data_IF_946864263079
#
_entry.id   IF_946864263079
#
_cell.length_a   1.000
_cell.length_b   1.000
_cell.length_c   1.000
_cell.angle_alpha   90.00
_cell.angle_beta   90.00
_cell.angle_gamma   90.00
#
_symmetry.space_group_name_H-M   'P 1'
#
loop_
_entity.id
_entity.type
_entity.pdbx_description
1 polymer ?
#
# COMPACT_ATOMS: atom_id res chain seq x y z
N UNK A 1 -15.76 8.15 6.52
CA UNK A 1 -17.35 8.69 7.45
C UNK A 1 -18.48 7.77 6.81
N UNK A 2 -18.89 8.11 5.38
CA UNK A 2 -20.23 7.35 4.92
C UNK A 2 -20.11 5.82 4.94
N UNK A 3 -19.16 5.23 4.79
CA UNK A 3 -18.62 3.61 4.52
C UNK A 3 -18.43 3.59 6.42
N UNK A 4 -17.95 3.97 6.92
CA UNK A 4 -17.67 3.60 8.81
C UNK A 4 -19.50 3.58 9.24
N UNK A 5 -20.48 4.32 8.85
CA UNK A 5 -21.76 4.41 8.86
C UNK A 5 -22.59 2.82 8.66
N UNK A 6 -21.87 2.82 6.96
CA UNK A 6 -22.76 1.66 6.46
C UNK A 6 -22.44 0.22 6.88
N UNK A 7 -21.07 0.08 7.27
CA UNK A 7 -20.65 -1.20 7.67
C UNK A 7 -21.00 -1.07 9.90
N UNK A 8 -21.40 0.02 10.17
CA UNK A 8 -21.58 -0.32 11.36
C UNK A 8 -23.24 -0.23 11.31
N UNK A 9 -23.67 -0.12 10.40
CA UNK A 9 -25.35 -0.75 10.59
C UNK A 9 -25.52 -1.91 9.56
N UNK A 10 -24.50 -2.74 8.92
CA UNK A 10 -24.38 -4.05 8.26
C UNK A 10 -24.08 -4.74 9.54
N UNK A 11 -23.44 -4.55 10.31
CA UNK A 11 -22.65 -5.51 11.27
C UNK A 11 -23.77 -5.50 12.06
N UNK A 12 -24.71 -4.15 12.88
CA UNK A 12 -25.93 -4.54 13.52
C UNK A 12 -27.23 -5.00 12.89
N UNK A 13 -27.40 -4.72 12.24
CA UNK A 13 -28.86 -5.57 11.41
C UNK A 13 -29.01 -6.64 10.39
N UNK A 14 -27.09 -6.87 10.11
CA UNK A 14 -27.07 -8.45 9.71
C UNK A 14 -26.46 -9.36 10.34
N UNK A 15 -25.43 -8.93 10.82
CA UNK A 15 -24.61 -9.85 11.48
C UNK A 15 -24.87 -10.26 13.08
N UNK A 16 -25.23 -9.02 13.80
CA UNK A 16 -25.14 -9.26 15.57
C UNK A 16 -26.41 -8.63 15.39
N UNK A 17 -27.84 -8.89 15.36
CA UNK A 17 -28.87 -8.32 15.04
C UNK A 17 -29.16 -8.68 17.04
N UNK A 18 -28.85 -9.62 17.33
CA UNK A 18 -29.24 -9.63 19.57
C UNK A 18 -28.26 -9.53 19.70
N UNK A 19 -26.92 -8.98 19.55
CA UNK A 19 -25.33 -8.28 20.74
C UNK A 19 -25.96 -7.15 21.36
N UNK A 20 -26.81 -7.09 22.12
CA UNK A 20 -26.72 -5.71 23.20
C UNK A 20 -25.25 -5.14 23.46
N UNK A 21 -24.53 -6.42 23.36
CA UNK A 21 -23.28 -6.25 24.56
C UNK A 21 -22.25 -5.49 23.75
N UNK A 22 -22.25 -5.42 21.99
CA UNK A 22 -21.67 -4.25 21.08
C UNK A 22 -21.39 -3.06 20.87
N UNK A 23 -20.67 -2.61 21.42
CA UNK A 23 -21.07 -1.06 21.45
C UNK A 23 -20.20 -0.61 20.13
N UNK A 24 -21.30 0.05 19.25
CA UNK A 24 -20.56 0.41 18.15
C UNK A 24 -19.16 1.82 18.54
N UNK A 25 -19.78 2.62 18.98
CA UNK A 25 -18.82 3.84 19.97
C UNK A 25 -17.05 3.09 19.99
N UNK A 26 -17.41 2.13 20.94
CA UNK A 26 -16.10 1.40 21.18
C UNK A 26 -15.68 0.80 20.06
N UNK A 27 -16.36 0.21 19.18
CA UNK A 27 -16.03 -0.56 17.62
C UNK A 27 -15.02 0.66 17.09
N UNK A 28 -15.14 1.63 16.94
CA UNK A 28 -14.91 2.54 15.64
C UNK A 28 -13.75 3.53 16.48
N UNK A 29 -13.46 3.54 17.98
CA UNK A 29 -12.45 4.35 18.55
C UNK A 29 -11.44 2.42 18.95
N UNK A 30 -11.72 1.35 18.81
CA UNK A 30 -10.78 0.64 18.47
C UNK A 30 -10.60 0.07 17.24
N UNK A 31 -10.79 0.96 15.69
CA UNK A 31 -10.84 1.05 14.85
C UNK A 31 -10.92 -0.69 14.04
N UNK A 32 -12.17 -1.63 14.79
CA UNK A 32 -12.58 -2.32 14.57
C UNK A 32 -13.83 -2.48 14.47
N UNK A 33 -14.61 -1.84 13.71
CA UNK A 33 -16.14 -1.67 13.09
C UNK A 33 -16.25 -2.64 12.03
N UNK A 34 -15.06 -3.04 11.24
CA UNK A 34 -15.67 -3.89 10.36
C UNK A 34 -14.17 -4.22 9.71
N UNK A 35 -13.89 -5.60 9.28
CA UNK A 35 -12.74 -5.95 9.11
C UNK A 35 -11.92 -5.04 7.47
N UNK A 36 -12.77 -4.76 7.02
CA UNK A 36 -12.39 -4.14 5.52
C UNK A 36 -12.30 -2.31 5.92
N UNK A 37 -12.94 -2.04 6.95
CA UNK A 37 -12.22 -0.34 7.37
C UNK A 37 -11.35 -0.66 8.87
N UNK A 38 -10.60 -1.60 8.87
CA UNK A 38 -9.72 -1.70 9.30
C UNK A 38 -8.32 -1.40 8.73
N UNK A 39 -8.62 -1.75 7.22
CA UNK A 39 -7.80 -1.72 6.35
C UNK A 39 -7.26 -0.16 5.63
N UNK A 40 -8.60 -0.02 5.58
CA UNK A 40 -8.64 1.84 5.30
C UNK A 40 -7.88 3.30 6.75
N UNK A 41 -7.84 2.26 7.65
CA UNK A 41 -7.36 3.13 9.22
C UNK A 41 -6.01 2.65 8.81
N UNK A 42 -5.63 1.45 8.33
CA UNK A 42 -4.27 0.99 8.90
C UNK A 42 -3.49 2.13 7.08
N UNK A 43 -4.04 1.84 5.92
CA UNK A 43 -3.68 2.84 4.46
C UNK A 43 -3.83 4.37 5.11
N UNK A 44 -4.63 5.10 6.26
CA UNK A 44 -4.86 6.58 6.55
C UNK A 44 -3.33 6.65 7.19
N UNK A 45 -3.34 5.93 8.26
CA UNK A 45 -2.38 5.53 9.30
C UNK A 45 -0.79 5.89 8.35
N UNK A 46 -0.14 4.74 7.51
CA UNK A 46 0.94 4.43 6.88
C UNK A 46 0.18 5.77 5.64
N UNK A 47 -0.65 6.43 5.00
CA UNK A 47 -0.38 7.77 4.24
C UNK A 47 0.24 9.16 5.34
N UNK A 48 -0.41 9.32 6.71
CA UNK A 48 0.35 10.07 7.20
C UNK A 48 1.43 9.91 7.72
N UNK A 49 2.20 8.81 7.61
CA UNK A 49 3.48 8.64 8.15
C UNK A 49 4.50 8.81 6.61
N UNK A 50 3.67 8.67 5.38
CA UNK A 50 4.64 9.04 4.30
C UNK A 50 5.28 9.90 4.10
N UNK A 51 5.14 11.54 4.92
CA UNK A 51 6.58 12.02 4.63
C UNK A 51 7.62 11.55 5.46
N UNK A 52 7.86 11.29 6.65
CA UNK A 52 8.43 10.29 7.20
C UNK A 52 9.25 9.79 6.75
N UNK A 53 8.86 8.21 6.17
CA UNK A 53 9.14 7.12 5.45
C UNK A 53 9.65 7.89 4.10
N UNK A 54 9.33 8.93 3.05
CA UNK A 54 9.95 9.57 2.18
C UNK A 54 11.35 10.47 2.34
N UNK A 55 11.87 10.95 4.09
CA UNK A 55 13.05 11.30 4.15
C UNK A 55 13.92 9.73 4.14
N UNK A 56 13.23 9.06 4.69
CA UNK A 56 14.33 7.71 4.70
C UNK A 56 14.41 7.24 3.23
N UNK A 57 13.52 6.87 2.49
CA UNK A 57 13.48 6.57 1.09
C UNK A 57 14.07 7.44 -0.09
N UNK A 58 14.79 8.22 0.57
CA UNK A 58 15.27 9.69 -0.36
C UNK A 58 16.54 9.71 0.39
N UNK A 59 17.01 9.99 1.20
CA UNK A 59 18.33 10.19 2.10
C UNK A 59 19.10 8.80 2.38
N UNK A 60 18.36 7.67 2.55
CA UNK A 60 18.86 6.44 3.35
C UNK A 60 19.34 5.51 2.39
N UNK A 61 20.31 4.89 2.94
CA UNK A 61 21.08 4.17 2.23
C UNK A 61 20.59 2.93 1.67
N UNK A 62 19.85 1.80 0.55
CA UNK A 62 19.78 0.84 0.21
C UNK A 62 19.69 -0.28 1.26
N UNK A 63 20.90 -0.54 1.63
CA UNK A 63 21.44 -1.22 3.14
C UNK A 63 20.35 -0.85 4.44
N UNK A 64 20.45 0.71 4.34
CA UNK A 64 19.26 1.50 5.58
C UNK A 64 17.75 0.70 5.63
N UNK A 65 17.41 1.05 4.12
CA UNK A 65 15.71 0.67 4.13
C UNK A 65 15.63 -0.72 3.93
N UNK A 66 16.38 -1.44 3.32
CA UNK A 66 16.40 -3.27 4.29
C UNK A 66 16.02 -2.83 5.14
N UNK A 67 17.06 -2.60 5.88
CA UNK A 67 17.23 -3.13 7.44
C UNK A 67 16.07 -2.21 8.38
N UNK A 68 15.59 -1.75 7.82
CA UNK A 68 14.41 -0.44 8.55
C UNK A 68 13.17 -1.62 8.26
N UNK A 69 13.35 -1.72 6.91
CA UNK A 69 11.79 -2.68 6.35
C UNK A 69 12.29 -3.99 7.33
N UNK A 70 13.17 -4.43 6.85
CA UNK A 70 12.83 -5.81 8.11
C UNK A 70 12.89 -5.99 9.38
N UNK A 71 13.51 -4.58 9.98
CA UNK A 71 13.07 -4.47 11.45
C UNK A 71 11.77 -4.27 12.14
N UNK A 72 11.01 -3.64 11.08
CA UNK A 72 9.51 -3.20 11.24
C UNK A 72 8.62 -3.92 11.05
N UNK A 73 9.32 -5.33 9.91
CA UNK A 73 7.85 -6.42 9.29
C UNK A 73 8.45 -6.99 10.74
N UNK A 74 9.61 -7.47 11.27
CA UNK A 74 10.36 -8.49 12.37
C UNK A 74 9.27 -8.26 13.35
N UNK A 75 9.28 -6.83 13.80
CA UNK A 75 8.43 -6.69 15.47
C UNK A 75 7.53 -6.81 15.32
N UNK A 76 6.53 -6.67 13.83
CA UNK A 76 5.08 -6.74 13.77
C UNK A 76 4.89 -8.17 13.63
N UNK A 77 6.18 -9.01 13.56
CA UNK A 77 5.49 -10.29 12.94
C UNK A 77 5.76 -10.81 14.84
N UNK A 78 6.53 -10.48 15.13
CA UNK A 78 6.94 -10.73 16.81
C UNK A 78 5.92 -10.21 17.82
N UNK A 79 5.26 -9.27 17.26
CA UNK A 79 4.09 -8.34 18.31
C UNK A 79 2.80 -9.10 17.99
N UNK A 80 2.63 -9.30 16.87
CA UNK A 80 1.43 -10.59 16.15
C UNK A 80 1.50 -12.16 16.79
N UNK A 81 2.50 -12.55 16.89
CA UNK A 81 3.00 -13.90 17.34
C UNK A 81 2.69 -13.37 18.76
N UNK A 82 3.17 -12.76 19.64
CA UNK A 82 3.20 -13.01 21.09
C UNK A 82 1.22 -12.26 21.66
N UNK A 83 0.44 -11.79 20.54
CA UNK A 83 -0.78 -11.37 20.94
C UNK A 83 -1.94 -12.92 20.27
N UNK A 84 -1.34 -13.51 19.77
CA UNK A 84 -1.97 -14.70 19.58
C UNK A 84 -1.78 -15.69 21.11
N UNK A 85 -0.30 -15.95 21.39
CA UNK A 85 0.30 -16.56 22.09
C UNK A 85 -0.10 -16.77 23.18
N UNK A 86 0.07 -15.32 23.63
CA UNK A 86 -0.83 -14.94 25.18
C UNK A 86 -1.50 -13.95 25.49
N UNK A 87 -2.74 -13.84 24.55
CA UNK A 87 -3.99 -13.14 24.44
C UNK A 87 -3.88 -11.52 25.22
N UNK A 88 -2.64 -11.07 24.64
CA UNK A 88 -2.35 -9.56 25.12
C UNK A 88 -2.40 -8.43 23.62
N UNK A 89 -3.69 -7.73 24.15
CA UNK A 89 -4.03 -6.75 23.55
C UNK A 89 -4.70 -6.80 22.10
N UNK A 90 -5.52 -5.94 21.82
CA UNK A 90 -6.02 -5.59 21.01
C UNK A 90 -5.38 -4.33 20.64
N UNK A 91 -4.42 -4.27 19.68
CA UNK A 91 -3.68 -2.49 19.01
C UNK A 91 -5.18 -1.57 18.65
N UNK A 92 -5.05 -0.47 19.02
CA UNK A 92 -6.13 0.51 19.15
C UNK A 92 -6.10 1.12 17.50
N UNK A 93 -6.83 2.03 16.92
CA UNK A 93 -7.01 2.78 15.80
C UNK A 93 -5.75 3.75 15.55
N UNK A 94 -4.87 3.65 16.60
CA UNK A 94 -3.62 4.53 16.53
C UNK A 94 -2.14 3.60 16.25
N UNK A 95 -2.19 2.56 16.87
CA UNK A 95 -1.20 1.65 16.81
C UNK A 95 -1.47 0.47 15.27
N UNK A 96 -2.91 0.14 15.25
CA UNK A 96 -2.88 -0.79 14.35
C UNK A 96 -2.64 -0.85 12.60
N UNK A 97 -1.54 0.43 12.46
CA UNK A 97 -0.76 0.36 11.12
C UNK A 97 0.64 -0.13 11.70
N UNK A 98 0.95 0.20 12.71
CA UNK A 98 2.55 -0.17 12.65
C UNK A 98 2.91 -1.74 12.64
N UNK A 99 1.91 -2.49 12.42
CA UNK A 99 2.78 -4.09 12.13
C UNK A 99 2.69 -4.13 10.83
N UNK A 100 1.93 -3.30 10.25
CA UNK A 100 2.48 -3.08 8.64
C UNK A 100 3.19 -1.89 8.14
N UNK A 101 3.67 -1.49 8.97
CA UNK A 101 4.85 -0.55 8.41
C UNK A 101 6.19 -1.38 7.46
N UNK A 102 6.26 -2.40 8.36
CA UNK A 102 7.26 -3.06 7.46
C UNK A 102 7.22 -3.41 5.76
N UNK A 103 5.86 -3.74 5.53
CA UNK A 103 5.28 -4.43 4.50
C UNK A 103 5.34 -2.59 3.14
N UNK A 104 5.28 -1.83 4.15
CA UNK A 104 4.92 -0.17 3.55
C UNK A 104 6.68 0.13 2.93
N UNK A 105 7.56 0.23 3.78
CA UNK A 105 9.10 -0.28 3.67
C UNK A 105 9.20 -0.66 2.31
N UNK A 106 9.31 -1.97 2.70
CA UNK A 106 9.81 -3.60 1.60
C UNK A 106 9.21 -2.86 0.59
N UNK A 107 7.91 -2.86 0.33
CA UNK A 107 7.39 -2.08 -1.05
C UNK A 107 7.62 -1.08 -2.35
N UNK A 108 8.29 0.01 -1.02
CA UNK A 108 9.19 0.67 -1.90
C UNK A 108 10.49 0.06 -2.04
N UNK A 109 11.33 -0.59 -1.38
CA UNK A 109 12.43 -1.36 -2.10
C UNK A 109 12.24 -2.37 -3.01
N UNK A 110 11.32 -2.76 -2.73
CA UNK A 110 11.20 -3.50 -3.87
C UNK A 110 10.25 -3.43 -4.86
N UNK A 111 10.37 -2.18 -5.13
CA UNK A 111 9.76 -1.72 -6.41
C UNK A 111 10.76 -1.72 -7.53
N UNK A 112 11.96 -1.17 -6.87
CA UNK A 112 13.64 -0.85 -8.01
C UNK A 112 14.41 -2.07 -8.42
N UNK A 113 13.58 -3.13 -7.83
CA UNK A 113 14.08 -4.56 -8.03
C UNK A 113 13.73 -5.24 -9.58
N UNK A 114 14.53 -4.95 -10.09
CA UNK A 114 14.14 -5.91 -12.05
C UNK A 114 14.37 -6.93 -11.73
N UNK A 115 13.61 -8.20 -11.85
CA UNK A 115 13.48 -9.49 -11.70
C UNK A 115 13.90 -10.17 -13.28
N UNK A 116 14.75 -11.03 -13.69
CA UNK A 116 15.20 -11.63 -14.46
C UNK A 116 14.32 -13.08 -14.67
N UNK A 117 14.31 -13.84 -15.61
CA UNK A 117 13.64 -14.68 -15.66
C UNK A 117 13.77 -15.65 -14.68
N UNK A 118 15.04 -15.95 -14.33
CA UNK A 118 15.53 -16.85 -13.42
C UNK A 118 14.85 -16.37 -11.69
N UNK A 119 15.13 -14.99 -11.71
CA UNK A 119 14.42 -14.44 -10.57
C UNK A 119 13.54 -14.79 -10.80
N UNK A 120 12.47 -14.58 -11.12
CA UNK A 120 10.85 -14.68 -11.48
C UNK A 120 10.65 -16.49 -11.00
N UNK A 121 11.09 -16.74 -11.74
CA UNK A 121 11.32 -18.36 -11.34
C UNK A 121 10.84 -18.82 -9.96
N UNK A 122 12.49 -18.06 -9.16
CA UNK A 122 12.82 -17.85 -8.03
C UNK A 122 11.49 -17.39 -7.20
N UNK A 123 11.21 -16.66 -7.78
CA UNK A 123 9.59 -15.88 -7.09
C UNK A 123 8.83 -16.69 -7.44
N UNK A 124 8.14 -17.49 -8.32
CA UNK A 124 7.31 -18.43 -8.29
C UNK A 124 7.33 -19.72 -7.32
N UNK A 125 8.73 -20.20 -7.36
CA UNK A 125 9.22 -21.28 -6.33
C UNK A 125 8.79 -20.96 -5.14
N UNK A 126 9.51 -19.56 -4.76
CA UNK A 126 8.67 -19.17 -3.33
C UNK A 126 7.38 -18.86 -3.01
N UNK A 127 6.91 -18.37 -3.70
CA UNK A 127 5.45 -18.12 -3.59
C UNK A 127 4.36 -19.55 -3.58
N UNK A 128 4.71 -20.37 -4.22
CA UNK A 128 3.95 -22.04 -4.39
C UNK A 128 4.65 -22.83 -2.80
N UNK A 129 5.94 -22.48 -2.74
CA UNK A 129 6.16 -23.37 -0.94
C UNK A 129 5.74 -22.28 0.06
N UNK A 130 5.56 -21.12 -0.20
CA UNK A 130 4.59 -20.35 0.89
C UNK A 130 3.19 -20.77 1.03
N UNK A 131 2.73 -20.99 -0.43
CA UNK A 131 1.24 -21.28 -0.16
C UNK A 131 1.28 -22.85 0.32
N UNK A 132 1.67 -23.50 -0.35
CA UNK A 132 1.97 -25.02 -0.09
C UNK A 132 2.23 -25.23 1.52
N UNK A 133 3.16 -24.39 1.87
CA UNK A 133 3.18 -24.75 3.83
C UNK A 133 2.09 -24.30 4.38
N UNK A 134 1.66 -22.47 4.48
CA UNK A 134 0.26 -22.20 4.99
C UNK A 134 -0.82 -23.34 5.22
N UNK A 135 -0.85 -24.27 3.43
CA UNK A 135 -2.00 -25.25 3.38
C UNK A 135 -1.85 -26.47 4.03
N UNK A 136 -0.38 -26.78 3.98
CA UNK A 136 -0.17 -28.14 4.66
C UNK A 136 -0.49 -27.73 6.07
N UNK A 137 0.41 -26.28 6.53
CA UNK A 137 0.23 -26.45 8.16
C UNK A 137 -1.21 -26.20 8.39
N UNK A 138 -2.14 -25.46 7.90
CA UNK A 138 -3.75 -25.60 7.58
C UNK A 138 -4.18 -26.62 8.28
N UNK A 139 -3.86 -27.91 7.18
CA UNK A 139 -4.90 -28.98 7.45
C UNK A 139 -3.83 -30.03 8.45
N UNK A 140 -2.90 -30.26 8.74
CA UNK A 140 -1.89 -30.96 9.48
C UNK A 140 -1.63 -30.57 10.77
N UNK A 141 -1.57 -29.11 10.90
CA UNK A 141 -1.02 -28.21 11.93
C UNK A 141 -1.59 -28.83 13.31
N UNK A 142 -0.71 -28.61 14.08
CA UNK A 142 -1.28 -29.00 15.79
C UNK A 142 -2.13 -27.73 16.01
N UNK A 143 -3.16 -28.25 17.03
CA UNK A 143 -4.35 -27.53 17.99
C UNK A 143 -5.63 -27.94 16.89
N UNK A 144 -6.30 -27.36 18.11
CA UNK A 144 -8.06 -27.36 17.62
C UNK A 144 -8.43 -26.29 16.21
N UNK A 145 -7.87 -25.52 16.00
CA UNK A 145 -7.52 -24.65 15.08
C UNK A 145 -6.36 -24.16 14.03
N UNK A 146 -5.73 -25.53 13.76
CA UNK A 146 -4.01 -25.30 13.33
C UNK A 146 -4.31 -24.03 12.13
N UNK A 147 -4.93 -23.71 11.36
CA UNK A 147 -5.55 -23.01 9.95
C UNK A 147 -5.03 -21.02 10.76
N UNK A 148 -5.68 -20.99 11.92
CA UNK A 148 -5.53 -19.40 12.74
C UNK A 148 -4.48 -18.85 12.50
N UNK A 149 -2.80 -19.17 12.88
CA UNK A 149 -2.11 -18.77 12.85
C UNK A 149 -1.41 -18.54 10.95
N UNK A 150 -1.21 -19.65 9.97
CA UNK A 150 -0.72 -19.63 9.21
C UNK A 150 -1.67 -18.50 8.28
N UNK A 151 -2.55 -18.61 8.57
CA UNK A 151 -3.40 -17.36 7.44
C UNK A 151 -3.58 -15.79 7.80
N UNK A 152 -2.93 -15.26 8.48
CA UNK A 152 -2.09 -14.28 9.87
C UNK A 152 -1.56 -13.53 8.74
N UNK A 153 -1.56 -12.43 8.33
CA UNK A 153 -1.37 -11.34 7.98
C UNK A 153 0.41 -10.95 8.10
N UNK A 154 0.85 -11.43 8.93
CA UNK A 154 2.06 -11.68 9.40
C UNK A 154 2.73 -12.60 9.88
N UNK A 155 2.12 -13.80 9.02
CA UNK A 155 2.54 -15.45 9.18
C UNK A 155 3.70 -15.55 8.39
N UNK A 156 4.82 -15.94 8.57
CA UNK A 156 6.02 -15.84 7.61
C UNK A 156 5.43 -16.60 6.46
N UNK A 157 4.49 -17.44 6.24
CA UNK A 157 4.12 -17.86 4.63
C UNK A 157 3.24 -16.81 4.11
N UNK A 158 2.59 -15.89 4.62
CA UNK A 158 1.92 -14.50 4.59
C UNK A 158 2.96 -13.92 3.59
N UNK A 159 3.77 -13.54 4.15
CA UNK A 159 4.87 -12.45 4.52
C UNK A 159 5.69 -13.12 3.13
N UNK A 160 6.40 -14.31 3.10
CA UNK A 160 7.44 -14.86 1.76
C UNK A 160 6.26 -14.46 0.33
N UNK A 161 4.49 -15.24 0.56
CA UNK A 161 4.09 -15.26 -1.05
C UNK A 161 4.00 -13.92 -0.84
N UNK A 162 3.68 -12.96 0.24
CA UNK A 162 3.28 -11.22 -0.77
C UNK A 162 4.36 -10.40 -1.25
N UNK A 163 5.28 -10.73 -0.49
CA UNK A 163 6.77 -10.51 -0.89
C UNK A 163 6.80 -11.34 -2.87
N UNK A 164 6.93 -12.26 -2.82
CA UNK A 164 7.01 -13.42 -4.28
C UNK A 164 6.03 -12.67 -5.29
N UNK A 165 4.69 -12.29 -4.83
CA UNK A 165 3.88 -12.10 -5.17
C UNK A 165 3.76 -10.61 -6.19
N UNK A 166 4.64 -9.85 -5.13
CA UNK A 166 4.56 -8.39 -5.59
C UNK A 166 5.76 -8.37 -6.53
N UNK A 167 6.85 -9.30 -6.62
CA UNK A 167 7.66 -9.05 -7.41
C UNK A 167 7.35 -9.43 -8.61
N UNK A 168 7.21 -10.73 -8.50
CA UNK A 168 5.96 -11.45 -9.95
C UNK A 168 5.13 -10.53 -10.40
N UNK A 169 4.35 -9.76 -9.47
CA UNK A 169 3.22 -8.87 -10.48
C UNK A 169 4.11 -7.62 -10.84
N UNK A 170 5.29 -7.01 -10.22
CA UNK A 170 5.98 -6.57 -10.76
C UNK A 170 6.69 -6.37 -12.33
N UNK A 171 7.30 -7.79 -11.65
CA UNK A 171 7.63 -8.62 -13.64
C UNK A 171 6.93 -8.73 -14.21
N UNK A 172 5.56 -9.06 -14.34
CA UNK A 172 4.47 -9.35 -15.19
C UNK A 172 3.99 -7.76 -15.90
N UNK A 173 3.77 -7.52 -15.13
CA UNK A 173 3.71 -5.87 -15.12
C UNK A 173 4.76 -4.46 -15.98
N UNK A 174 5.65 -5.28 -16.52
CA UNK A 174 6.69 -4.27 -16.91
C UNK A 174 6.31 -3.79 -18.45
N UNK A 175 5.36 -4.73 -19.26
CA UNK A 175 5.45 -5.15 -20.61
C UNK A 175 3.97 -4.17 -21.21
N UNK A 176 3.51 -3.17 -19.85
CA UNK A 176 1.89 -2.58 -20.14
C UNK A 176 0.44 -2.85 -20.06
N UNK A 177 0.39 -2.31 -19.17
CA UNK A 177 -0.97 -2.34 -19.06
C UNK A 177 -2.26 -1.66 -19.32
N UNK A 178 -2.71 -2.54 -20.60
CA UNK A 178 -4.63 -1.65 -20.86
C UNK A 178 -5.30 -1.99 -20.14
N UNK A 179 -5.52 -3.18 -20.08
CA UNK A 179 -6.65 -3.98 -19.14
C UNK A 179 -6.54 -3.31 -17.46
N UNK A 180 -5.29 -3.47 -16.70
CA UNK A 180 -5.82 -3.45 -15.31
C UNK A 180 -5.95 -1.30 -15.10
N UNK A 181 -5.66 -0.85 -16.22
CA UNK A 181 -5.87 0.81 -16.32
C UNK A 181 -6.93 0.60 -16.37
N UNK A 182 -7.99 0.06 -16.76
CA UNK A 182 -9.65 0.36 -16.81
C UNK A 182 -9.89 -0.26 -15.95
N UNK A 183 -9.51 -1.26 -15.33
CA UNK A 183 -10.11 -1.36 -14.23
C UNK A 183 -9.65 -0.87 -12.77
N UNK A 184 -9.01 -0.21 -12.91
CA UNK A 184 -8.46 0.57 -11.73
C UNK A 184 -9.46 1.36 -10.58
N UNK A 185 -9.95 2.11 -11.84
CA UNK A 185 -10.71 3.19 -11.08
C UNK A 185 -12.17 2.25 -10.50
N UNK A 186 -12.13 1.15 -10.45
CA UNK A 186 -13.31 -0.16 -9.55
C UNK A 186 -12.72 -0.85 -8.49
N UNK A 187 -11.73 -0.97 -8.47
CA UNK A 187 -10.77 -1.53 -7.54
C UNK A 187 -11.42 -1.17 -6.11
N UNK A 188 -11.30 -0.25 -5.43
CA UNK A 188 -11.94 0.45 -4.06
C UNK A 188 -13.43 0.57 -4.03
N UNK A 189 -14.08 0.33 -4.84
CA UNK A 189 -15.37 0.19 -4.91
C UNK A 189 -15.86 -1.65 -4.75
N UNK A 190 -15.18 -1.99 -5.16
CA UNK A 190 -14.84 -3.54 -5.29
C UNK A 190 -14.29 -4.24 -3.73
N UNK A 191 -13.11 -3.56 -3.45
CA UNK A 191 -12.91 -3.33 -2.15
C UNK A 191 -13.55 -3.14 -1.08
N UNK A 192 -14.76 -2.64 -1.27
CA UNK A 192 -15.95 -2.01 -0.04
C UNK A 192 -16.72 -2.57 -0.20
N UNK A 193 -17.38 -3.10 -1.58
CA UNK A 193 -18.77 -4.11 -1.86
C UNK A 193 -18.43 -5.39 -1.07
N UNK A 194 -17.53 -5.70 -1.66
CA UNK A 194 -17.38 -7.66 -1.62
C UNK A 194 -17.52 -8.56 -0.28
N UNK A 195 -17.15 -7.54 1.05
CA UNK A 195 -17.89 -7.93 2.04
C UNK A 195 -19.59 -7.99 2.04
N UNK A 196 -20.28 -6.91 2.39
CA UNK A 196 -21.74 -6.63 1.80
C UNK A 196 -22.28 -7.49 0.64
N UNK A 197 -21.58 -8.12 0.26
CA UNK A 197 -22.06 -9.37 -0.79
C UNK A 197 -21.54 -10.58 -0.23
N UNK A 198 -20.53 -10.71 0.21
CA UNK A 198 -20.10 -11.95 0.39
C UNK A 198 -20.92 -12.67 1.87
N UNK A 199 -21.16 -11.90 2.60
CA UNK A 199 -21.62 -12.32 4.26
C UNK A 199 -22.85 -12.58 3.50
N UNK A 200 -23.66 -12.14 3.16
CA UNK A 200 -24.89 -12.27 3.21
C UNK A 200 -25.07 -13.79 2.30
N UNK A 201 -23.95 -13.73 1.04
CA UNK A 201 -24.40 -14.72 -0.15
C UNK A 201 -23.69 -16.34 0.63
N UNK A 202 -22.64 -16.06 1.47
CA UNK A 202 -22.19 -17.06 2.25
C UNK A 202 -22.95 -17.68 3.24
N UNK A 203 -23.43 -16.99 4.05
CA UNK A 203 -24.76 -17.57 5.27
C UNK A 203 -25.90 -17.77 4.52
N UNK A 204 -26.41 -17.48 3.46
CA UNK A 204 -27.34 -18.13 2.64
C UNK A 204 -26.92 -19.70 2.12
N UNK A 205 -25.84 -19.81 1.33
CA UNK A 205 -25.32 -20.81 1.15
C UNK A 205 -24.68 -22.13 1.81
N UNK A 206 -24.78 -21.61 2.89
CA UNK A 206 -23.88 -22.34 4.29
C UNK A 206 -22.07 -22.56 3.78
N UNK A 207 -21.51 -23.59 4.40
CA UNK A 207 -19.89 -23.57 4.95
C UNK A 207 -19.72 -24.61 3.60
N UNK A 208 -19.01 -24.80 2.64
CA UNK A 208 -18.44 -26.04 1.80
C UNK A 208 -17.89 -26.94 3.16
N UNK A 209 -18.60 -28.59 2.70
CA UNK A 209 -18.01 -29.27 3.27
C UNK A 209 -17.59 -30.22 1.93
N UNK A 210 -17.72 -29.86 0.82
CA UNK A 210 -17.15 -31.01 -0.12
C UNK A 210 -15.69 -30.11 -1.08
N UNK A 211 -14.82 -30.89 -1.61
CA UNK A 211 -14.14 -30.55 -2.43
C UNK A 211 -14.65 -29.47 -3.51
N UNK A 212 -15.88 -29.98 -4.49
CA UNK A 212 -16.18 -29.17 -5.17
C UNK A 212 -16.98 -28.00 -4.79
N UNK A 213 -17.24 -27.80 -3.39
CA UNK A 213 -17.84 -27.07 -2.78
C UNK A 213 -16.66 -25.77 -2.13
N UNK A 214 -15.76 -26.35 -2.02
CA UNK A 214 -14.28 -25.48 -1.58
C UNK A 214 -13.94 -25.05 -3.50
N UNK A 215 -14.17 -25.68 -4.22
CA UNK A 215 -13.64 -25.10 -5.29
C UNK A 215 -14.61 -23.60 -5.49
N UNK A 216 -15.75 -24.30 -5.15
CA UNK A 216 -16.49 -23.31 -6.07
C UNK A 216 -16.42 -21.74 -5.29
N UNK A 217 -16.38 -22.35 -3.50
CA UNK A 217 -16.26 -20.80 -2.70
C UNK A 217 -15.07 -20.04 -2.59
N UNK A 218 -13.78 -20.92 -3.33
CA UNK A 218 -12.33 -20.04 -2.88
C UNK A 218 -12.12 -19.63 -4.29
N UNK A 219 -12.38 -19.94 -5.49
CA UNK A 219 -12.13 -19.24 -6.69
C UNK A 219 -13.46 -18.65 -7.39
N UNK A 220 -14.29 -19.45 -7.81
CA UNK A 220 -15.66 -19.08 -8.75
C UNK A 220 -16.46 -18.01 -7.69
N UNK A 221 -16.72 -17.91 -6.53
CA UNK A 221 -17.36 -17.16 -5.48
C UNK A 221 -16.59 -15.64 -6.06
N UNK A 222 -15.34 -15.76 -5.52
CA UNK A 222 -14.57 -14.05 -5.87
C UNK A 222 -14.52 -13.49 -6.78
N UNK A 223 -14.53 -14.57 -7.84
CA UNK A 223 -14.45 -13.76 -8.91
C UNK A 223 -15.96 -13.29 -9.50
N UNK A 224 -17.04 -13.86 -9.16
CA UNK A 224 -18.24 -13.42 -9.28
C UNK A 224 -18.27 -12.24 -8.65
N UNK A 225 -18.72 -11.87 -7.51
CA UNK A 225 -18.74 -11.49 -6.20
C UNK A 225 -17.39 -10.26 -6.94
N UNK A 226 -16.50 -10.04 -7.35
CA UNK A 226 -15.67 -8.78 -7.80
C UNK A 226 -16.37 -8.21 -9.26
N UNK A 227 -16.66 -9.33 -9.97
CA UNK A 227 -17.68 -8.64 -11.46
C UNK A 227 -18.62 -7.90 -10.59
N UNK A 228 -19.77 -8.63 -10.23
CA UNK A 228 -20.84 -8.23 -9.33
C UNK A 228 -20.27 -6.66 -8.58
N UNK A 229 -19.71 -6.33 -7.71
CA UNK A 229 -19.17 -5.28 -7.24
C UNK A 229 -18.27 -4.36 -7.80
N UNK A 230 -17.81 -4.74 -9.54
CA UNK A 230 -17.62 -4.08 -10.32
C UNK A 230 -18.67 -3.32 -11.16
N UNK A 231 -19.36 -4.11 -11.41
CA UNK A 231 -20.77 -3.45 -11.98
C UNK A 231 -21.53 -2.63 -11.16
N UNK A 232 -21.77 -3.00 -9.87
CA UNK A 232 -22.29 -2.02 -8.86
C UNK A 232 -21.31 -0.47 -8.72
N UNK A 233 -20.37 -0.82 -8.81
CA UNK A 233 -19.03 0.43 -8.88
C UNK A 233 -19.31 1.25 -9.57
N UNK A 234 -19.36 0.97 -11.05
CA UNK A 234 -19.47 1.12 -12.54
C UNK A 234 -21.30 1.92 -12.75
N UNK A 235 -21.74 1.71 -11.69
CA UNK A 235 -23.01 2.53 -11.75
C UNK A 235 -23.22 3.56 -10.92
N UNK A 236 -22.59 3.06 -9.24
CA UNK A 236 -22.28 4.19 -8.69
C UNK A 236 -21.60 5.49 -8.64
N UNK A 237 -20.64 5.26 -9.72
CA UNK A 237 -19.82 6.07 -9.96
C UNK A 237 -20.42 7.40 -11.34
N UNK A 238 -21.17 7.11 -11.86
CA UNK A 238 -22.35 7.43 -12.90
C UNK A 238 -23.26 8.63 -12.19
N UNK A 239 -23.46 8.62 -10.94
CA UNK A 239 -24.24 9.10 -9.94
C UNK A 239 -23.46 9.71 -9.86
N UNK A 240 -23.85 11.58 -9.69
CA UNK A 240 -22.58 12.78 -8.71
C UNK A 240 -22.74 12.44 -7.47
N UNK A 241 -23.82 12.19 -6.50
CA UNK A 241 -23.67 12.07 -5.26
C UNK A 241 -22.72 11.04 -4.92
N UNK A 242 -23.04 9.23 -4.92
CA UNK A 242 -22.31 8.27 -4.61
C UNK A 242 -20.88 8.52 -5.48
N UNK A 243 -20.36 9.01 -6.47
CA UNK A 243 -18.93 9.32 -7.19
C UNK A 243 -17.84 9.73 -5.71
N UNK A 244 -18.74 10.65 -4.93
CA UNK A 244 -17.89 11.04 -4.10
C UNK A 244 -17.16 9.63 -2.78
N UNK A 245 -18.25 8.88 -2.36
CA UNK A 245 -18.11 8.04 -1.60
C UNK A 245 -17.23 6.61 -2.36
N UNK A 246 -17.06 6.90 -3.90
CA UNK A 246 -16.62 5.39 -4.04
C UNK A 246 -15.19 5.97 -4.41
N UNK A 247 -14.78 6.41 -4.29
CA UNK A 247 -13.41 7.26 -4.93
C UNK A 247 -13.60 8.05 -6.42
N UNK A 248 -12.99 9.35 -6.50
CA UNK A 248 -13.12 9.98 -7.85
C UNK A 248 -12.57 9.30 -8.87
N UNK A 249 -13.91 8.38 -9.42
CA UNK A 249 -13.43 7.84 -10.80
C UNK A 249 -13.52 8.85 -12.48
N UNK A 250 -12.61 10.07 -12.32
CA UNK A 250 -11.81 10.16 -13.24
C UNK A 250 -10.62 10.29 -13.25
N UNK A 251 -9.60 9.26 -14.59
CA UNK A 251 -8.61 9.24 -14.56
C UNK A 251 -8.53 10.88 -15.08
N UNK A 252 -7.73 11.59 -14.78
CA UNK A 252 -7.73 13.25 -14.66
C UNK A 252 -6.39 12.46 -15.65
N UNK A 253 -6.54 12.48 -16.90
CA UNK A 253 -5.34 11.95 -17.92
C UNK A 253 -4.54 13.03 -17.85
N UNK A 254 -3.29 13.27 -17.38
CA UNK A 254 -2.72 13.69 -17.00
C UNK A 254 -2.01 14.83 -18.24
N UNK A 255 -2.06 14.09 -19.45
CA UNK A 255 -1.78 14.25 -20.96
C UNK A 255 -2.83 15.27 -21.60
N UNK A 256 -3.97 14.99 -21.05
CA UNK A 256 -4.68 16.35 -21.92
C UNK A 256 -4.35 17.26 -21.62
N UNK A 257 -3.09 17.85 -22.95
CA UNK A 257 -2.75 19.08 -22.94
C UNK A 257 -3.99 20.17 -23.46
N UNK A 258 -3.78 21.02 -22.89
CA UNK A 258 -4.66 22.48 -23.15
C UNK A 258 -4.88 22.11 -24.64
N UNK A 259 -5.97 22.05 -25.14
CA UNK A 259 -6.29 21.85 -26.50
C UNK A 259 -5.43 23.82 -26.88
N UNK A 260 -4.70 23.67 -27.48
CA UNK A 260 -3.81 24.79 -27.88
C UNK A 260 -4.99 25.51 -28.90
N UNK A 261 -6.01 26.44 -28.74
CA UNK A 261 -7.08 26.81 -29.26
C UNK A 261 -5.79 27.35 -30.85
N UNK A 262 -5.73 26.70 -31.77
CA UNK A 262 -5.65 26.79 -33.33
C UNK A 262 -5.97 28.09 -33.36
N UNK A 263 -5.04 29.69 -33.07
CA UNK A 263 -5.57 31.22 -33.69
C UNK A 263 -6.01 30.80 -34.99
N UNK A 264 -6.94 31.03 -35.76
CA UNK A 264 -6.84 31.25 -37.18
C UNK A 264 -6.15 32.14 -37.96
N UNK A 265 -5.57 31.25 -38.89
CA UNK A 265 -4.46 32.69 -39.38
C UNK A 265 -5.67 33.62 -40.25
N UNK A 266 -5.80 34.77 -40.23
CA UNK A 266 -6.38 35.97 -40.21
C UNK A 266 -6.90 36.66 -38.92
N UNK A 267 -6.86 36.43 -37.77
CA UNK A 267 -6.91 37.69 -36.74
C UNK A 267 -6.36 38.60 -36.86
N UNK A 268 -6.40 39.57 -37.08
CA UNK A 268 -5.52 40.76 -37.08
C UNK A 268 -5.14 40.96 -35.24
N UNK A 269 -3.54 41.07 -35.45
CA UNK A 269 -2.63 41.44 -34.56
C UNK A 269 -3.11 42.79 -33.85
N UNK A 270 -3.46 42.82 -32.63
CA UNK A 270 -3.70 44.69 -32.10
C UNK A 270 -2.01 45.13 -31.99
N UNK A 271 -2.60 46.47 -32.02
CA UNK A 271 -1.05 47.62 -32.45
C UNK A 271 -0.21 47.00 -31.22
N UNK A 272 1.35 47.46 -31.68
CA UNK A 272 2.23 47.78 -30.96
C UNK A 272 2.10 48.62 -29.82
N UNK A 273 1.87 48.14 -28.56
CA UNK A 273 2.05 49.24 -27.92
C UNK A 273 3.64 50.00 -27.02
N UNK A 274 3.88 51.20 -27.78
CA UNK A 274 4.84 52.12 -27.60
C UNK A 274 6.38 51.49 -26.36
N UNK A 275 7.13 51.42 -27.12
CA UNK A 275 8.76 51.55 -26.01
C UNK A 275 8.98 53.11 -25.48
N UNK A 276 8.68 52.72 -24.09
CA UNK A 276 9.92 53.76 -23.08
C UNK A 276 10.69 53.43 -22.72
N UNK A 277 11.65 53.50 -23.53
CA UNK A 277 13.08 53.05 -22.34
C UNK A 277 13.65 54.14 -21.91
N UNK A 278 14.15 54.41 -20.69
CA UNK A 278 15.63 54.80 -20.52
C UNK A 278 16.52 54.33 -19.47
N UNK A 279 17.76 53.87 -20.53
CA UNK A 279 19.06 54.82 -20.10
C UNK A 279 19.62 54.68 -19.08
N UNK A 280 21.06 53.41 -19.72
CA UNK A 280 21.72 53.26 -19.32
C UNK A 280 22.75 53.75 -19.05
N UNK A 281 23.36 53.62 -17.76
CA UNK A 281 24.48 53.91 -16.84
C UNK A 281 25.35 52.56 -15.84
N UNK A 282 26.59 51.98 -16.46
CA UNK A 282 27.45 51.49 -15.70
C UNK A 282 29.11 52.16 -15.43
N UNK A 283 29.66 51.86 -15.07
CA UNK A 283 30.21 51.69 -13.98
C UNK A 283 31.20 52.31 -13.42
N UNK A 284 31.90 52.37 -11.97
CA UNK A 284 33.32 51.46 -12.28
C UNK A 284 33.39 50.76 -11.00
N UNK A 285 34.37 50.04 -11.17
CA UNK A 285 34.93 48.87 -10.20
C UNK A 285 35.97 50.18 -9.08
N UNK A 286 36.11 48.92 -8.08
CA UNK A 286 37.68 49.18 -7.87
C UNK A 286 38.24 47.72 -7.46
N UNK A 287 39.69 47.55 -7.89
CA UNK A 287 40.79 46.94 -7.74
C UNK A 287 40.61 46.51 -6.24
N UNK A 288 40.99 44.89 -6.18
CA UNK A 288 42.01 44.08 -4.98
C UNK A 288 42.60 44.38 -4.13
N UNK A 289 42.87 43.55 -3.31
CA UNK A 289 43.58 43.18 -2.39
C UNK A 289 43.42 41.87 -1.35
N UNK A 290 44.61 41.22 -1.88
CA UNK A 290 44.96 39.63 -0.90
C UNK A 290 43.62 38.56 -0.02
N UNK A 291 44.15 37.72 -0.92
CA UNK A 291 45.10 36.87 -0.33
C UNK A 291 45.36 35.94 1.16
N UNK A 292 44.60 35.36 1.76
CA UNK A 292 44.97 34.01 3.08
C UNK A 292 44.66 33.01 2.66
N UNK A 293 46.00 32.42 2.48
CA UNK A 293 46.68 31.43 2.19
C UNK A 293 47.48 31.13 3.72
N UNK A 294 46.48 29.89 3.71
CA UNK A 294 47.13 29.24 5.01
C UNK A 294 47.11 27.37 4.97
N UNK A 295 48.40 27.55 4.26
CA UNK A 295 49.07 26.27 4.18
C UNK A 295 49.76 25.46 5.71
N UNK A 296 49.52 24.64 6.20
CA UNK A 296 50.31 23.81 7.13
C UNK A 296 49.96 22.31 6.66
N UNK A 297 51.65 22.15 5.70
CA UNK A 297 52.37 21.06 6.40
C UNK A 297 51.81 19.76 7.35
N UNK A 298 51.60 18.60 7.38
CA UNK A 298 52.45 17.44 7.29
C UNK A 298 53.82 17.69 8.81
N UNK A 299 52.96 16.43 8.73
CA UNK A 299 54.26 16.14 10.04
C UNK A 299 53.62 14.92 9.95
N UNK A 300 54.70 13.47 9.68
CA UNK A 300 55.04 12.46 9.52
C UNK A 300 55.81 12.25 10.38
N UNK A 301 55.71 11.17 11.59
CA UNK A 301 56.63 10.44 12.12
C UNK A 301 55.77 8.86 12.35
N UNK A 302 56.65 7.80 12.12
CA UNK A 302 56.77 6.52 13.33
C UNK A 302 55.84 5.59 13.54
N UNK A 303 55.57 4.56 13.25
CA UNK A 303 55.92 3.43 13.37
C UNK A 303 56.35 2.73 14.74
N UNK A 304 55.11 1.67 14.89
CA UNK A 304 55.49 0.11 14.98
C UNK A 304 55.61 -0.03 16.78
N UNK A 305 54.67 -1.04 17.06
CA UNK A 305 54.84 -2.17 17.36
C UNK A 305 53.72 -2.74 18.74
N UNK A 306 52.94 -4.15 18.22
CA UNK A 306 52.53 -5.34 18.94
C UNK A 306 54.21 -5.63 19.35
N UNK A 307 54.41 -6.59 20.33
CA UNK A 307 53.39 -7.29 20.60
C UNK A 307 52.77 -7.84 22.56
N UNK A 308 51.94 -8.47 22.49
CA UNK A 308 51.99 -9.30 23.75
C UNK A 308 52.74 -9.49 25.30
N UNK A 309 52.47 -9.82 26.11
CA UNK A 309 51.86 -10.86 26.86
C UNK A 309 50.31 -10.80 26.91
#
# INVERSE_FOLDING_TARGET
>A
MFWTVVYVLFRRYYLQPDDETWNPGIAILTGSPFVQLYFLYVLAGLTLLTPFFRLLSVHGSRRLQWGTGLIFLGIGMADQWVSMVFDVGEANIATRFLPMAGFYILGWVLRDIVLSVRGAVLAWVSLIIAVAGTAVWAGLGPGEKPWMFPYEYLSPGVVLASMAAYLLLHFHLREGFGLLHRFYPYSFGVFLLHPLLLYPVRNAMGLPDTVPGVLLHAVIMPIAYALVCAAITWVAVKIPGLRAVFGESRPRNPHTRPRVMKLRPGAKAPPPVASTTPEETAPPEPAGSSAFETDLASEDTARGREPSP
#
